data_IF_190893138337
#
_entry.id   IF_190893138337
#
_cell.length_a   1.000
_cell.length_b   1.000
_cell.length_c   1.000
_cell.angle_alpha   90.00
_cell.angle_beta   90.00
_cell.angle_gamma   90.00
#
_symmetry.space_group_name_H-M   'P 1'
#
loop_
_entity.id
_entity.type
_entity.pdbx_description
1 polymer ?
#
# COMPACT_ATOMS: atom_id res chain seq x y z
N UNK A 1 -18.41 4.54 4.95
CA UNK A 1 -17.26 4.06 4.12
C UNK A 1 -16.68 4.81 3.26
N UNK A 2 -14.94 4.29 4.10
CA UNK A 2 -14.39 5.83 3.54
C UNK A 2 -14.31 5.84 2.08
N UNK A 3 -13.87 7.35 1.17
CA UNK A 3 -13.80 7.28 0.21
C UNK A 3 -12.61 8.37 -0.26
N UNK A 4 -11.32 7.84 -0.87
CA UNK A 4 -10.10 8.37 -1.10
C UNK A 4 -10.86 9.89 -1.40
N UNK A 5 -9.72 10.95 -1.30
CA UNK A 5 -9.80 11.89 -1.34
C UNK A 5 -8.38 12.10 -2.64
N UNK A 6 -8.29 13.73 -3.28
CA UNK A 6 -7.32 13.95 -4.50
C UNK A 6 -6.37 14.50 -3.38
N UNK A 7 -5.40 13.92 -2.62
CA UNK A 7 -4.54 14.60 -1.59
C UNK A 7 -3.49 15.06 -2.24
N UNK A 8 -2.87 14.42 -3.45
CA UNK A 8 -1.33 14.28 -4.51
C UNK A 8 -1.97 14.18 -5.60
N UNK A 9 -3.05 15.69 -5.87
CA UNK A 9 -2.85 15.67 -7.81
C UNK A 9 -1.81 16.15 -8.23
N UNK A 10 -1.29 15.58 -9.51
CA UNK A 10 -0.37 15.91 -10.37
C UNK A 10 0.99 15.12 -9.74
N UNK A 11 1.03 14.54 -8.67
CA UNK A 11 2.16 14.09 -8.04
C UNK A 11 2.90 12.72 -8.79
N UNK A 12 4.13 12.83 -8.40
CA UNK A 12 4.93 11.46 -8.94
C UNK A 12 4.70 10.51 -7.04
N UNK A 13 4.42 9.40 -7.34
CA UNK A 13 3.85 8.58 -5.59
C UNK A 13 4.65 7.36 -6.30
N UNK A 14 5.62 7.09 -4.94
CA UNK A 14 5.99 5.46 -5.06
C UNK A 14 5.28 4.97 -4.44
N UNK A 15 5.63 3.66 -4.82
CA UNK A 15 4.85 2.61 -4.10
C UNK A 15 5.74 1.47 -3.71
N UNK A 16 6.25 1.29 -2.54
CA UNK A 16 7.37 0.97 -1.68
C UNK A 16 6.96 -0.55 -1.23
N UNK A 17 7.32 -1.34 -1.86
CA UNK A 17 6.87 -3.33 -1.11
C UNK A 17 8.33 -3.32 -0.42
N UNK A 18 8.25 -4.69 -0.03
CA UNK A 18 9.12 -5.14 0.49
C UNK A 18 9.81 -6.49 -0.15
N UNK A 19 10.47 -6.15 -1.37
CA UNK A 19 10.56 -7.54 -2.21
C UNK A 19 12.16 -7.31 -1.93
N UNK A 20 12.99 -8.52 -2.01
CA UNK A 20 14.23 -8.50 -1.96
C UNK A 20 15.06 -7.62 -2.82
N UNK A 21 14.57 -6.43 -3.98
CA UNK A 21 15.01 -5.44 -4.56
C UNK A 21 15.23 -4.34 -3.77
N UNK A 22 14.49 -4.37 -2.64
CA UNK A 22 14.64 -3.12 -1.85
C UNK A 22 16.27 -3.08 -1.02
N UNK A 23 16.66 -4.37 -0.76
CA UNK A 23 18.15 -4.31 -0.26
C UNK A 23 19.36 -3.29 -0.49
N UNK A 24 18.94 -3.25 -2.42
CA UNK A 24 19.77 -2.02 -2.83
C UNK A 24 19.55 -0.80 -3.09
N UNK A 25 18.07 -0.53 -2.87
CA UNK A 25 17.88 0.78 -2.71
C UNK A 25 18.11 1.48 -2.01
N UNK A 26 18.64 3.03 -2.43
CA UNK A 26 18.98 4.10 -1.46
C UNK A 26 17.66 4.69 -0.70
N UNK A 27 16.90 4.20 0.04
CA UNK A 27 15.64 5.09 0.76
C UNK A 27 15.70 6.86 0.90
N UNK A 28 17.39 7.45 1.31
CA UNK A 28 17.18 8.97 1.09
C UNK A 28 16.54 9.64 -0.04
N UNK A 29 16.76 8.61 -1.09
CA UNK A 29 15.87 9.08 -2.12
C UNK A 29 14.54 9.41 -2.36
N UNK A 30 13.99 8.98 -1.18
CA UNK A 30 12.58 8.85 -1.31
C UNK A 30 12.19 10.39 -0.11
N UNK A 31 13.11 11.12 0.52
CA UNK A 31 13.13 12.11 1.05
C UNK A 31 12.01 12.93 0.45
N UNK A 32 10.75 14.02 1.27
CA UNK A 32 10.16 14.60 0.44
C UNK A 32 8.97 14.55 -0.74
N UNK A 33 9.48 13.01 -1.23
CA UNK A 33 8.26 12.19 -2.01
C UNK A 33 7.09 11.69 -1.18
N UNK A 34 6.18 11.70 -1.83
CA UNK A 34 4.60 10.68 -1.77
C UNK A 34 5.05 9.08 -1.35
N UNK A 35 4.89 8.31 -0.62
CA UNK A 35 5.66 7.00 -0.66
C UNK A 35 4.00 6.18 -0.03
N UNK A 36 3.61 5.40 -0.39
CA UNK A 36 2.78 4.24 -0.29
C UNK A 36 3.45 3.06 0.31
N UNK A 37 3.46 2.44 1.40
CA UNK A 37 4.41 1.71 1.96
C UNK A 37 3.36 0.41 2.03
N UNK A 38 3.93 -0.72 1.11
CA UNK A 38 3.27 -2.02 1.50
C UNK A 38 3.15 -2.78 2.28
N UNK A 39 2.84 -3.16 3.32
CA UNK A 39 2.45 -4.66 4.35
C UNK A 39 3.93 -3.64 5.23
N UNK A 40 4.97 -4.38 5.51
CA UNK A 40 6.70 -4.85 6.19
C UNK A 40 7.31 -4.01 5.53
N UNK A 41 6.71 -2.96 4.07
CA UNK A 41 7.69 -1.74 4.31
C UNK A 41 7.71 -0.79 4.79
N UNK A 42 7.22 -0.34 5.46
CA UNK A 42 7.02 0.68 6.86
C UNK A 42 7.87 0.38 7.32
N UNK A 43 8.31 -0.81 7.39
CA UNK A 43 9.98 -0.76 8.76
C UNK A 43 10.97 -0.66 7.89
N UNK A 44 11.40 -0.47 6.73
CA UNK A 44 11.82 -0.18 5.41
C UNK A 44 12.28 1.25 5.21
N UNK A 45 10.91 1.75 5.25
CA UNK A 45 10.59 3.54 5.31
C UNK A 45 9.64 4.01 6.03
N UNK A 46 9.69 4.62 7.62
CA UNK A 46 8.99 4.05 8.32
C UNK A 46 8.30 6.00 8.17
N UNK A 47 8.61 6.41 7.25
CA UNK A 47 8.30 8.13 6.90
C UNK A 47 7.09 8.12 5.85
N UNK A 48 6.86 6.92 4.98
CA UNK A 48 6.15 6.70 4.49
C UNK A 48 4.64 8.17 4.72
N UNK A 49 3.80 8.27 4.18
CA UNK A 49 2.89 9.09 4.08
C UNK A 49 1.49 8.13 3.90
N UNK A 50 1.74 6.93 3.95
CA UNK A 50 0.73 5.95 3.75
C UNK A 50 1.27 4.57 3.70
N UNK A 51 0.41 3.92 4.54
CA UNK A 51 0.54 2.42 4.61
C UNK A 51 -0.20 1.39 4.75
N UNK A 52 -0.26 0.43 3.15
CA UNK A 52 -1.15 0.19 2.54
C UNK A 52 -1.03 -1.69 2.95
N UNK A 53 -2.41 -2.40 3.56
CA UNK A 53 -2.50 -3.88 3.61
C UNK A 53 -3.79 -4.24 3.41
N UNK A 54 -3.85 -5.25 2.60
CA UNK A 54 -5.18 -6.19 2.27
C UNK A 54 -5.39 -7.47 3.11
N UNK A 55 -4.21 -8.04 3.79
CA UNK A 55 -4.34 -9.43 4.42
C UNK A 55 -4.35 -9.31 5.58
N UNK A 56 -5.55 -9.37 6.61
CA UNK A 56 -6.01 -9.12 7.67
C UNK A 56 -5.19 -10.24 9.12
N UNK A 57 -4.48 -11.04 8.39
CA UNK A 57 -3.59 -11.77 9.29
C UNK A 57 -2.03 -10.89 9.81
N UNK A 58 -1.57 -11.08 8.63
CA UNK A 58 -0.50 -9.88 8.63
C UNK A 58 -0.27 -8.37 9.70
N UNK A 59 -1.93 -8.07 9.64
CA UNK A 59 -2.36 -6.75 10.74
C UNK A 59 -2.29 -8.02 12.36
N UNK A 60 -2.93 -8.80 12.39
CA UNK A 60 -2.76 -9.38 13.54
C UNK A 60 -1.79 -10.04 14.26
N UNK A 61 -0.69 -9.83 13.32
CA UNK A 61 0.85 -10.10 14.00
C UNK A 61 1.34 -9.03 14.42
N UNK A 62 1.85 -8.31 15.80
CA UNK A 62 2.00 -7.66 16.18
C UNK A 62 3.25 -7.14 16.04
N UNK A 63 4.28 -8.08 15.73
CA UNK A 63 5.18 -7.45 15.21
C UNK A 63 5.73 -7.05 13.79
N UNK A 64 4.69 -7.63 13.08
CA UNK A 64 4.45 -6.93 11.45
C UNK A 64 4.21 -5.39 11.23
N UNK A 65 3.36 -4.90 12.01
CA UNK A 65 2.72 -3.88 12.25
C UNK A 65 3.21 -3.06 12.95
N UNK A 66 2.84 -1.47 12.68
CA UNK A 66 3.50 -1.03 13.38
C UNK A 66 2.33 -0.31 14.61
N UNK A 67 3.28 0.15 15.63
CA UNK A 67 2.56 0.12 17.04
C UNK A 67 2.50 1.99 16.82
N UNK A 68 1.24 2.25 17.72
CA UNK A 68 1.30 4.04 17.17
C UNK A 68 1.83 5.32 17.05
N UNK A 69 3.54 5.19 17.96
CA UNK A 69 4.69 6.26 17.82
C UNK A 69 5.76 5.47 16.92
N UNK A 70 5.42 4.04 15.80
CA UNK A 70 6.21 4.02 14.80
C UNK A 70 6.05 4.43 13.74
N UNK A 71 4.56 4.43 13.12
CA UNK A 71 4.04 5.39 12.04
C UNK A 71 3.04 6.25 12.00
N UNK A 72 3.78 7.62 11.31
CA UNK A 72 2.39 8.57 11.64
C UNK A 72 1.73 8.70 10.34
N UNK A 73 2.27 8.17 9.67
CA UNK A 73 1.12 8.16 8.07
C UNK A 73 -0.24 7.81 8.46
N UNK A 74 -1.20 7.74 7.42
CA UNK A 74 -2.45 7.14 7.08
C UNK A 74 -2.10 5.66 7.07
N UNK A 75 -2.97 4.92 7.32
CA UNK A 75 -3.63 3.29 7.35
C UNK A 75 -4.58 2.66 6.76
N UNK A 76 -4.25 2.30 5.44
CA UNK A 76 -5.68 1.74 5.14
C UNK A 76 -5.47 0.55 4.59
N UNK A 77 -6.52 0.17 4.94
CA UNK A 77 -6.62 -1.47 4.42
C UNK A 77 -8.13 -1.71 3.98
N UNK A 78 -8.14 -2.73 2.59
CA UNK A 78 -9.01 -3.33 2.37
C UNK A 78 -9.94 -4.57 3.49
N UNK A 79 -9.03 -5.21 4.37
CA UNK A 79 -9.67 -6.24 5.59
C UNK A 79 -10.14 -5.57 6.00
N UNK A 80 -11.51 -5.72 5.34
CA UNK A 80 -13.26 -5.10 6.41
C UNK A 80 -13.06 -5.76 7.95
N UNK A 81 -12.73 -6.47 8.20
CA UNK A 81 -12.43 -7.66 9.55
C UNK A 81 -11.58 -6.98 10.50
N UNK A 82 -10.84 -5.74 10.26
CA UNK A 82 -9.94 -5.04 10.75
C UNK A 82 -10.70 -3.94 11.86
N UNK A 83 -10.83 -4.25 13.22
CA UNK A 83 -11.80 -2.97 14.04
C UNK A 83 -10.78 -2.24 14.53
N UNK A 84 -9.75 -1.58 14.31
CA UNK A 84 -8.46 -0.80 15.14
C UNK A 84 -9.20 0.39 14.27
N UNK A 85 -8.95 1.58 15.32
CA UNK A 85 -9.58 2.90 15.03
C UNK A 85 -8.37 3.94 14.19
N UNK A 86 -7.17 3.37 14.06
CA UNK A 86 -6.16 4.26 13.27
C UNK A 86 -6.10 3.34 12.21
N UNK A 87 -7.01 2.67 11.60
CA UNK A 87 -6.41 2.19 10.29
C UNK A 87 -8.29 2.46 9.27
N UNK A 88 -8.03 2.85 8.32
CA UNK A 88 -9.17 3.43 7.57
C UNK A 88 -9.66 2.26 6.87
N UNK A 89 -10.86 1.77 6.66
CA UNK A 89 -11.18 0.88 5.89
C UNK A 89 -11.57 1.15 4.04
N UNK A 90 -11.11 0.49 2.96
CA UNK A 90 -11.77 1.06 1.71
C UNK A 90 -12.34 -0.26 1.03
N UNK A 91 -12.92 -0.04 0.16
CA UNK A 91 -13.61 -2.06 0.00
C UNK A 91 -12.91 -1.99 -1.05
N UNK A 92 -12.43 -3.39 -1.14
CA UNK A 92 -11.83 -4.85 -2.40
C UNK A 92 -12.74 -4.88 -3.27
N UNK A 93 -12.71 -4.61 -4.51
CA UNK A 93 -13.01 -5.26 -5.88
C UNK A 93 -12.37 -6.16 -6.78
N UNK A 94 -12.97 -7.54 -7.28
CA UNK A 94 -12.62 -7.68 -8.46
C UNK A 94 -12.00 -6.97 -9.47
N UNK A 95 -10.65 -7.31 -9.93
CA UNK A 95 -9.60 -6.78 -10.27
C UNK A 95 -9.86 -7.14 -11.78
N UNK A 96 -11.06 -7.89 -12.75
CA UNK A 96 -11.38 -8.49 -14.33
C UNK A 96 -11.36 -7.59 -15.29
N UNK A 97 -12.01 -6.19 -14.52
CA UNK A 97 -12.43 -5.17 -14.96
C UNK A 97 -11.41 -4.25 -15.36
N UNK A 98 -10.47 -4.14 -14.68
CA UNK A 98 -8.81 -3.36 -14.58
C UNK A 98 -9.09 -2.65 -13.10
N UNK A 99 -8.15 -1.58 -12.27
CA UNK A 99 -8.26 -0.53 -11.35
C UNK A 99 -9.75 0.18 -11.21
N UNK A 100 -10.29 0.14 -10.32
CA UNK A 100 -11.51 0.74 -9.66
C UNK A 100 -11.82 2.05 -10.01
N UNK A 101 -12.61 2.65 -10.54
CA UNK A 101 -13.06 4.23 -10.57
C UNK A 101 -13.29 4.96 -9.68
N UNK A 102 -14.56 4.66 -8.56
CA UNK A 102 -14.92 4.83 -7.78
C UNK A 102 -13.98 4.91 -6.43
N UNK A 103 -13.66 6.30 -5.69
CA UNK A 103 -13.01 6.38 -4.71
C UNK A 103 -12.93 5.91 -3.32
N UNK A 104 -14.28 5.07 -3.18
CA UNK A 104 -14.58 3.99 -2.01
C UNK A 104 -13.88 3.13 -2.42
N UNK A 105 -13.44 2.45 -2.95
CA UNK A 105 -12.76 1.06 -3.84
C UNK A 105 -11.50 1.17 -3.90
N UNK A 106 -10.89 -0.22 -4.21
CA UNK A 106 -9.86 -0.66 -5.07
C UNK A 106 -9.79 -2.06 -5.36
N UNK A 107 -9.28 -2.42 -6.56
CA UNK A 107 -9.11 -3.16 -7.17
C UNK A 107 -7.70 -4.56 -6.95
N UNK A 108 -8.03 -5.31 -6.50
CA UNK A 108 -7.01 -6.31 -6.41
C UNK A 108 -7.42 -7.60 -6.35
N UNK A 109 -6.51 -8.74 -6.38
CA UNK A 109 -7.02 -9.73 -6.15
C UNK A 109 -5.80 -10.62 -4.84
N UNK A 110 -4.51 -10.45 -5.65
CA UNK A 110 -3.24 -11.66 -5.01
C UNK A 110 -2.50 -10.99 -4.32
N UNK A 111 -2.10 -9.52 -4.49
CA UNK A 111 -1.26 -8.54 -4.26
C UNK A 111 -1.42 -7.02 -3.75
N UNK A 112 -1.23 -7.04 -2.33
CA UNK A 112 -1.71 -6.01 -1.86
C UNK A 112 -1.24 -4.44 -2.45
N UNK A 113 0.54 -4.49 -3.32
CA UNK A 113 0.94 -3.31 -4.54
C UNK A 113 -0.27 -3.52 -5.43
N UNK A 114 -1.17 -4.01 -5.83
CA UNK A 114 -2.42 -3.50 -6.65
C UNK A 114 -3.63 -2.91 -6.40
N UNK A 115 -3.57 -3.13 -4.96
CA UNK A 115 -4.51 -1.97 -4.14
C UNK A 115 -3.70 -0.58 -4.03
N UNK A 116 -2.28 -1.04 -3.62
CA UNK A 116 -1.75 0.49 -3.39
C UNK A 116 -1.45 1.44 -4.89
N UNK A 117 -1.54 0.54 -5.68
CA UNK A 117 -1.30 1.50 -7.25
C UNK A 117 -2.93 1.79 -7.37
N UNK A 118 -4.07 1.50 -6.94
CA UNK A 118 -5.25 2.14 -7.35
C UNK A 118 -5.37 3.29 -6.10
N UNK A 119 -4.77 3.11 -5.01
CA UNK A 119 -4.88 3.89 -4.18
C UNK A 119 -4.58 5.14 -4.63
N UNK A 120 -3.28 4.96 -4.82
CA UNK A 120 -2.32 6.43 -5.55
C UNK A 120 -3.15 7.15 -6.96
N UNK A 121 -3.57 6.16 -7.50
CA UNK A 121 -4.35 6.81 -8.37
C UNK A 121 -5.33 7.45 -7.98
N UNK A 122 -6.38 7.37 -7.08
CA UNK A 122 -7.69 8.14 -6.09
C UNK A 122 -6.64 9.21 -5.53
N UNK A 123 -5.52 9.16 -5.05
CA UNK A 123 -5.23 10.48 -4.64
C UNK A 123 -4.36 11.19 -5.75
N UNK A 124 -4.99 11.32 -7.11
CA UNK A 124 -4.67 11.97 -8.15
C UNK A 124 -3.30 12.05 -8.42
N UNK A 125 -2.50 10.73 -8.36
CA UNK A 125 -1.13 10.38 -8.97
C UNK A 125 -1.27 10.58 -10.60
N UNK A 126 -0.20 11.52 -10.95
CA UNK A 126 0.14 11.36 -12.39
C UNK A 126 1.13 10.73 -13.04
N UNK A 127 1.85 10.09 -12.08
CA UNK A 127 2.81 9.21 -11.77
C UNK A 127 3.52 8.07 -10.96
N UNK A 128 3.41 6.86 -11.32
CA UNK A 128 3.80 5.85 -10.40
C UNK A 128 4.81 5.32 -10.20
N UNK A 129 5.69 4.77 -9.15
CA UNK A 129 7.38 4.38 -9.08
C UNK A 129 6.90 3.26 -8.29
N UNK A 130 7.11 1.74 -8.95
CA UNK A 130 7.41 0.96 -8.13
C UNK A 130 8.67 0.40 -7.73
N UNK A 131 8.61 0.03 -6.55
CA UNK A 131 9.87 -0.29 -5.80
C UNK A 131 10.16 -0.96 -4.90
N UNK A 132 10.85 -2.92 -5.52
CA UNK A 132 10.48 -3.46 -4.53
C UNK A 132 9.49 -4.53 -4.81
N UNK A 133 9.33 -4.33 -5.84
CA UNK A 133 8.07 -5.00 -6.68
C UNK A 133 8.70 -6.61 -7.69
N UNK A 134 9.30 -7.59 -7.29
CA UNK A 134 9.75 -8.10 -7.37
C UNK A 134 9.16 -9.68 -8.32
N UNK A 135 8.04 -9.38 -7.61
CA UNK A 135 6.98 -10.24 -8.83
C UNK A 135 7.39 -11.88 -8.64
N UNK A 136 8.09 -12.32 -8.02
CA UNK A 136 8.83 -13.98 -7.57
C UNK A 136 7.35 -14.72 -7.79
N UNK A 137 7.71 -16.37 -8.53
CA UNK A 137 6.90 -17.02 -8.57
C UNK A 137 6.65 -17.85 -6.84
N UNK A 138 5.47 -18.05 -6.37
CA UNK A 138 5.23 -19.04 -5.78
C UNK A 138 6.37 -20.61 -5.96
N UNK A 139 6.91 -20.80 -4.40
CA UNK A 139 7.41 -22.38 -4.96
C UNK A 139 7.06 -23.36 -5.73
N UNK A 140 5.86 -23.18 -5.74
CA UNK A 140 4.49 -24.22 -6.51
C UNK A 140 4.55 -23.39 -8.20
N UNK A 141 5.18 -22.65 -8.50
CA UNK A 141 4.91 -21.89 -9.91
C UNK A 141 3.95 -20.86 -10.17
N UNK A 142 2.95 -21.03 -9.12
CA UNK A 142 1.78 -20.16 -8.93
C UNK A 142 2.31 -18.41 -9.27
N UNK A 143 1.51 -18.20 -10.01
CA UNK A 143 1.72 -16.57 -9.90
C UNK A 143 0.93 -15.89 -8.92
#
# INVERSE_FOLDING_TARGET
>A
MWAAEKIWPGETVFILAAGPSTLALDMSRLEGRRVIAVKSAWKVYPAADVLFFADGRWWREKQLRPCADQFAGKIVTSAQEIGDPRVTRITKIDPSNGFATKPNQVALARSSTTGAINLAIHFGATRIVLLGVDAKPAQDGRR
#
